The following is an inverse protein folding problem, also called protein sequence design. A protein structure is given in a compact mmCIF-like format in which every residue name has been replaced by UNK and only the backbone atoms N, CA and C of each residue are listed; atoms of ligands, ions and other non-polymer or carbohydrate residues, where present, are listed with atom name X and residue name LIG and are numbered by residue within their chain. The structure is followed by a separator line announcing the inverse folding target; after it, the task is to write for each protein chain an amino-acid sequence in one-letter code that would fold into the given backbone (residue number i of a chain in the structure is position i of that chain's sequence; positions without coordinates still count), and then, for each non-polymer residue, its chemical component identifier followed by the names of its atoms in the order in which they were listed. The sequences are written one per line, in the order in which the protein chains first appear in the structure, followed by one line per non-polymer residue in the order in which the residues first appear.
data_IF_028162716176
#
_entry.id   IF_028162716176
#
_cell.length_a   1.000
_cell.length_b   1.000
_cell.length_c   1.000
_cell.angle_alpha   90.00
_cell.angle_beta   90.00
_cell.angle_gamma   90.00
#
_symmetry.space_group_name_H-M   'P 1'
#
loop_
_entity.id
_entity.type
_entity.pdbx_description
1 polymer ?
#
# COMPACT_ATOMS: atom_id res chain seq x y z
N UNK A 1 24.97 -8.37 51.97
CA UNK A 1 25.23 -8.61 51.26
C UNK A 1 24.41 -8.94 50.34
N UNK A 2 24.17 -7.30 49.31
CA UNK A 2 23.11 -7.59 48.41
C UNK A 2 23.08 -8.09 47.24
N UNK A 3 22.21 -9.55 47.14
CA UNK A 3 22.21 -10.68 45.99
C UNK A 3 21.20 -9.43 44.62
N UNK A 4 22.16 -9.02 43.91
CA UNK A 4 21.29 -8.53 42.61
C UNK A 4 21.01 -9.62 41.52
N UNK A 5 20.08 -9.01 40.98
CA UNK A 5 18.72 -10.08 40.30
C UNK A 5 19.28 -10.61 39.20
N UNK A 6 18.89 -11.48 38.23
CA UNK A 6 18.83 -12.16 37.01
C UNK A 6 17.82 -11.69 36.04
N UNK A 7 17.23 -10.48 36.29
CA UNK A 7 16.07 -10.40 35.56
C UNK A 7 16.49 -9.77 34.66
N UNK A 8 17.88 -8.73 34.33
CA UNK A 8 18.25 -7.81 33.33
C UNK A 8 18.16 -8.95 31.60
N UNK A 9 18.45 -10.25 31.76
CA UNK A 9 18.31 -10.71 30.80
C UNK A 9 17.49 -11.23 29.70
N UNK A 10 15.81 -11.54 30.24
CA UNK A 10 14.85 -11.55 29.93
C UNK A 10 13.88 -10.70 29.38
N UNK A 11 14.08 -9.46 30.20
CA UNK A 11 13.71 -8.00 29.40
C UNK A 11 14.19 -7.54 27.60
N UNK A 12 15.82 -7.73 27.99
CA UNK A 12 16.37 -7.89 26.93
C UNK A 12 16.19 -8.74 25.66
N UNK A 13 15.83 -9.86 25.98
CA UNK A 13 15.37 -10.81 24.85
C UNK A 13 14.04 -10.52 24.35
N UNK A 14 12.56 -9.91 25.42
CA UNK A 14 11.39 -9.87 25.00
C UNK A 14 11.59 -8.52 23.60
N UNK A 15 12.65 -7.55 24.43
CA UNK A 15 12.88 -6.77 23.72
C UNK A 15 13.25 -7.00 22.19
N UNK A 16 13.82 -7.60 21.99
CA UNK A 16 15.16 -8.26 20.77
C UNK A 16 13.65 -9.07 20.10
N UNK A 17 12.66 -9.72 20.31
CA UNK A 17 11.70 -10.52 19.96
C UNK A 17 10.54 -9.56 18.95
N UNK A 18 10.40 -8.34 20.38
CA UNK A 18 9.32 -7.48 19.55
C UNK A 18 9.68 -6.42 18.60
N UNK A 19 11.02 -6.08 18.47
CA UNK A 19 12.12 -5.57 17.69
C UNK A 19 12.00 -5.95 16.16
N UNK A 20 12.24 -7.52 15.96
CA UNK A 20 12.34 -8.01 15.32
C UNK A 20 11.07 -8.10 14.46
N UNK A 21 9.61 -8.73 15.05
CA UNK A 21 8.30 -8.82 14.85
C UNK A 21 8.40 -7.00 14.23
N UNK A 22 8.73 -6.24 14.72
CA UNK A 22 8.38 -4.79 14.36
C UNK A 22 8.52 -4.21 13.19
N UNK A 23 10.07 -4.69 12.70
CA UNK A 23 11.26 -4.48 11.84
C UNK A 23 10.62 -5.43 10.72
N UNK A 24 10.11 -6.73 10.99
CA UNK A 24 9.50 -7.25 9.88
C UNK A 24 8.01 -7.04 9.41
N UNK A 25 6.89 -6.06 10.35
CA UNK A 25 5.71 -5.60 9.97
C UNK A 25 5.97 -4.25 9.09
N UNK A 26 7.17 -3.61 9.72
CA UNK A 26 7.35 -2.29 8.91
C UNK A 26 7.57 -2.65 7.20
N UNK A 27 9.08 -3.76 7.07
CA UNK A 27 9.25 -3.99 5.41
C UNK A 27 7.86 -4.25 4.67
N UNK A 28 6.54 -4.85 5.39
CA UNK A 28 5.73 -5.30 4.54
C UNK A 28 4.78 -4.30 4.36
N UNK A 29 4.63 -3.91 5.57
CA UNK A 29 3.98 -2.30 5.01
C UNK A 29 4.78 -1.53 3.86
N UNK A 30 5.38 -0.87 4.17
CA UNK A 30 6.87 -0.19 3.41
C UNK A 30 6.20 -1.01 1.27
N UNK A 31 6.37 -2.39 1.61
CA UNK A 31 6.65 -3.32 0.41
C UNK A 31 5.01 -3.14 -0.10
N UNK A 32 3.83 -2.82 0.69
CA UNK A 32 2.65 -3.10 0.33
C UNK A 32 2.75 -1.25 0.04
N UNK A 33 3.05 -0.08 0.23
CA UNK A 33 2.97 0.75 0.04
C UNK A 33 3.62 1.03 -1.51
N UNK A 34 4.86 0.48 -1.48
CA UNK A 34 5.26 1.00 -3.09
C UNK A 34 4.85 -0.03 -4.17
N UNK A 35 3.82 -1.47 -3.70
CA UNK A 35 3.21 -1.97 -4.59
C UNK A 35 1.67 -0.86 -5.21
N UNK A 36 1.37 -0.47 -4.39
CA UNK A 36 0.07 -0.28 -4.32
C UNK A 36 0.34 1.31 -4.95
N UNK A 37 1.64 2.34 -4.96
CA UNK A 37 2.37 3.02 -5.64
C UNK A 37 1.93 3.02 -7.16
N UNK A 38 2.90 1.86 -7.23
CA UNK A 38 3.21 0.97 -8.81
C UNK A 38 1.99 0.70 -9.01
N UNK A 39 1.10 0.82 -8.92
CA UNK A 39 -0.46 -0.36 -8.93
C UNK A 39 -1.50 1.41 -9.52
N UNK A 40 -1.31 2.54 -8.63
CA UNK A 40 -1.64 3.80 -8.96
C UNK A 40 -1.47 4.09 -10.31
N UNK A 41 0.42 4.06 -10.79
CA UNK A 41 0.97 4.52 -11.71
C UNK A 41 0.18 3.88 -12.96
N UNK A 42 0.23 2.21 -13.05
CA UNK A 42 -0.17 1.83 -14.43
C UNK A 42 -1.73 1.66 -14.41
N UNK A 43 -2.79 1.89 -13.18
CA UNK A 43 -4.11 2.30 -12.98
C UNK A 43 -4.44 3.83 -14.07
N UNK A 44 -3.41 4.63 -13.91
CA UNK A 44 -3.57 5.90 -14.06
C UNK A 44 -3.33 5.93 -15.93
N UNK A 45 -2.03 5.29 -16.00
CA UNK A 45 -1.80 5.23 -17.57
C UNK A 45 -2.65 4.33 -18.51
N UNK A 46 -3.27 3.52 -17.77
CA UNK A 46 -4.14 2.50 -18.73
C UNK A 46 -5.89 3.22 -18.76
N UNK A 47 -6.05 4.40 -17.48
CA UNK A 47 -7.09 5.82 -17.86
C UNK A 47 -6.61 6.16 -18.98
N UNK A 48 -5.76 6.68 -19.05
CA UNK A 48 -5.27 7.81 -19.85
C UNK A 48 -5.27 6.87 -21.37
N UNK A 49 -4.57 6.21 -21.41
CA UNK A 49 -4.91 5.31 -22.79
C UNK A 49 -6.34 4.89 -23.67
N UNK A 50 -7.22 4.84 -22.26
CA UNK A 50 -8.39 4.17 -22.61
C UNK A 50 -9.17 5.74 -22.90
N UNK A 51 -9.26 6.68 -22.42
CA UNK A 51 -9.28 8.51 -22.26
C UNK A 51 -8.67 8.61 -23.69
N UNK A 52 -7.91 8.67 -24.09
CA UNK A 52 -7.17 9.02 -25.75
C UNK A 52 -8.13 8.04 -26.49
N UNK A 53 -8.52 6.83 -26.78
CA UNK A 53 -9.13 5.98 -27.19
C UNK A 53 -10.76 6.94 -27.54
N UNK A 54 -10.89 7.06 -26.10
CA UNK A 54 -12.17 7.77 -26.37
C UNK A 54 -12.62 9.02 -27.06
N UNK A 55 -11.58 9.86 -26.84
CA UNK A 55 -11.62 11.14 -27.76
C UNK A 55 -11.32 11.02 -28.94
N UNK A 56 -11.54 9.64 -29.50
CA UNK A 56 -11.64 9.24 -30.95
C UNK A 56 -13.22 9.49 -31.45
N UNK A 57 -13.59 9.75 -32.62
CA UNK A 57 -14.98 9.74 -33.07
C UNK A 57 -15.90 8.28 -32.70
N UNK A 58 -14.76 7.50 -33.29
CA UNK A 58 -15.38 5.52 -32.89
C UNK A 58 -15.42 5.05 -32.01
N UNK A 59 -14.68 5.78 -31.07
CA UNK A 59 -14.12 4.97 -29.21
C UNK A 59 -15.09 5.98 -28.66
N UNK A 60 -15.68 7.37 -28.96
CA UNK A 60 -16.94 8.10 -28.27
C UNK A 60 -18.06 6.94 -28.76
N UNK A 61 -18.35 5.93 -29.72
CA UNK A 61 -19.66 5.17 -29.89
C UNK A 61 -19.70 4.53 -29.22
N UNK A 62 -18.19 3.99 -28.94
CA UNK A 62 -17.62 2.35 -28.13
C UNK A 62 -18.39 2.81 -26.41
N UNK A 63 -19.58 1.91 -26.18
CA UNK A 63 -19.82 1.54 -24.73
C UNK A 63 -19.00 0.67 -24.42
N UNK A 64 -17.93 0.09 -24.66
CA UNK A 64 -17.07 -1.21 -23.92
C UNK A 64 -16.22 0.34 -23.37
N UNK A 65 -15.60 0.75 -24.08
CA UNK A 65 -14.62 1.84 -23.48
C UNK A 65 -14.97 2.70 -22.27
N UNK A 66 -15.98 3.16 -22.17
CA UNK A 66 -16.63 3.62 -21.10
C UNK A 66 -16.71 2.76 -20.39
N UNK A 67 -17.30 1.80 -20.35
CA UNK A 67 -17.12 0.43 -19.04
C UNK A 67 -15.85 0.44 -18.50
N UNK A 68 -14.90 -0.02 -19.36
CA UNK A 68 -13.67 -0.10 -18.96
C UNK A 68 -12.99 0.97 -17.93
N UNK A 69 -13.29 2.22 -18.79
CA UNK A 69 -12.27 3.43 -17.74
C UNK A 69 -13.14 3.77 -16.76
N UNK A 70 -14.39 3.58 -16.58
CA UNK A 70 -15.69 3.22 -14.95
C UNK A 70 -14.54 2.12 -14.24
N UNK A 71 -14.64 0.88 -15.26
CA UNK A 71 -14.44 -0.03 -13.84
C UNK A 71 -12.68 0.22 -13.11
N UNK A 72 -11.67 1.15 -14.26
CA UNK A 72 -10.39 1.18 -14.04
C UNK A 72 -10.15 2.56 -12.79
N UNK A 73 -11.30 3.16 -13.07
CA UNK A 73 -11.45 4.38 -12.42
C UNK A 73 -11.68 3.66 -10.77
N UNK A 74 -12.30 3.10 -10.64
CA UNK A 74 -13.25 2.47 -9.18
C UNK A 74 -12.27 1.58 -9.21
N UNK A 75 -11.30 0.80 -9.96
CA UNK A 75 -9.69 0.12 -9.50
C UNK A 75 -9.01 1.32 -9.00
N UNK A 76 -8.74 2.56 -9.07
CA UNK A 76 -7.50 3.43 -9.10
C UNK A 76 -8.64 4.00 -8.04
N UNK A 77 -9.32 4.28 -7.68
CA UNK A 77 -9.82 4.61 -6.04
C UNK A 77 -9.62 3.93 -4.67
N UNK A 78 -10.25 2.66 -5.25
CA UNK A 78 -10.17 1.34 -4.37
C UNK A 78 -8.35 0.97 -4.16
N UNK A 79 -7.49 1.28 -5.07
CA UNK A 79 -6.00 1.39 -4.79
C UNK A 79 -5.45 2.66 -3.48
N UNK A 80 -6.04 3.39 -4.11
CA UNK A 80 -5.75 4.67 -3.51
C UNK A 80 -6.27 4.58 -1.69
N UNK A 81 -7.22 4.04 -1.57
CA UNK A 81 -7.27 3.85 -0.38
C UNK A 81 -7.15 2.83 0.03
N UNK A 82 -6.60 1.47 -0.31
CA UNK A 82 -5.59 0.72 0.24
C UNK A 82 -4.36 1.61 0.47
N UNK A 83 -3.50 2.36 -0.33
CA UNK A 83 -2.21 3.48 0.01
C UNK A 83 -2.27 4.17 1.42
N UNK A 84 -3.52 5.10 1.09
CA UNK A 84 -3.87 5.90 2.31
C UNK A 84 -3.86 4.91 3.67
N UNK A 85 -4.49 3.50 3.95
CA UNK A 85 -4.96 2.99 4.76
C UNK A 85 -3.10 2.47 5.51
N UNK A 86 -2.18 1.51 4.45
CA UNK A 86 -1.36 1.10 4.54
C UNK A 86 -0.32 1.47 5.21
N UNK A 87 -0.02 3.81 4.39
CA UNK A 87 0.50 4.22 5.11
C UNK A 87 0.37 4.76 5.95
N UNK A 88 -0.41 4.65 6.26
CA UNK A 88 -1.26 5.29 7.85
C UNK A 88 -0.94 4.70 9.19
N UNK A 89 -1.13 3.32 8.50
CA UNK A 89 -0.58 1.72 9.45
C UNK A 89 1.16 1.85 9.62
N UNK A 90 1.72 2.26 8.38
CA UNK A 90 3.06 2.57 8.25
C UNK A 90 3.73 3.74 9.25
N UNK A 91 3.55 4.94 9.02
CA UNK A 91 3.34 5.64 9.72
C UNK A 91 2.80 5.52 11.57
N UNK A 92 2.07 4.96 11.79
CA UNK A 92 1.58 4.61 13.35
C UNK A 92 2.89 3.66 13.94
N UNK A 93 2.97 2.83 12.82
CA UNK A 93 4.15 1.78 13.41
C UNK A 93 6.00 2.07 13.96
N UNK A 94 5.69 3.46 12.79
CA UNK A 94 7.05 4.01 12.78
C UNK A 94 7.25 4.77 13.64
N UNK A 95 6.17 5.33 14.23
CA UNK A 95 6.19 6.28 15.09
C UNK A 95 6.13 6.08 16.46
#
# INVERSE_FOLDING_TARGET
MKKDEPETVSENKLSYEAQKELNKKLRKLEKQVAECEKRIEDLESQIGEVEAQMATPEGAADMSLYEKHQQLKKTLDTVVEEWEAVSMELEEAQG
#
